data_IF_669521105423
#
_entry.id   IF_669521105423
#
_cell.length_a   1.000
_cell.length_b   1.000
_cell.length_c   1.000
_cell.angle_alpha   90.00
_cell.angle_beta   90.00
_cell.angle_gamma   90.00
#
_symmetry.space_group_name_H-M   'P 1'
#
loop_
_entity.id
_entity.type
_entity.pdbx_description
1 polymer ?
#
# COMPACT_ATOMS: atom_id res chain seq x y z
N UNK A 1 3.14 -84.56 -28.26
CA UNK A 1 1.83 -84.49 -28.66
C UNK A 1 1.18 -84.00 -29.17
N UNK A 2 1.01 -83.51 -30.41
CA UNK A 2 -0.03 -83.14 -31.10
C UNK A 2 0.64 -81.95 -32.21
N UNK A 3 0.93 -82.15 -33.14
CA UNK A 3 1.44 -80.66 -34.50
C UNK A 3 -0.37 -80.67 -34.59
N UNK A 4 -0.66 -79.57 -35.85
CA UNK A 4 0.06 -79.27 -36.89
C UNK A 4 -0.73 -77.90 -37.40
N UNK A 5 -0.08 -77.09 -38.83
CA UNK A 5 -0.92 -76.50 -39.30
C UNK A 5 -0.69 -74.93 -39.84
N UNK A 6 -0.26 -74.57 -40.51
CA UNK A 6 -0.03 -73.34 -40.91
C UNK A 6 -1.51 -73.13 -41.65
N UNK A 7 -1.14 -71.73 -42.97
CA UNK A 7 -1.26 -71.25 -43.97
C UNK A 7 -1.57 -69.81 -43.92
N UNK A 8 -0.76 -68.80 -44.64
CA UNK A 8 -1.36 -68.70 -46.20
C UNK A 8 -2.15 -67.54 -46.15
N UNK A 9 -1.23 -66.11 -47.09
CA UNK A 9 -1.81 -64.65 -47.52
C UNK A 9 -2.98 -64.96 -48.22
N UNK A 10 -3.54 -63.64 -48.83
CA UNK A 10 -3.76 -63.53 -50.13
C UNK A 10 -4.08 -62.14 -50.13
N UNK A 11 -3.27 -61.17 -50.94
CA UNK A 11 -4.06 -60.16 -51.85
C UNK A 11 -5.25 -60.60 -53.09
N UNK A 12 -5.98 -59.81 -52.90
CA UNK A 12 -6.69 -59.40 -54.06
C UNK A 12 -7.46 -57.81 -54.07
N UNK A 13 -7.78 -57.64 -55.52
CA UNK A 13 -7.86 -56.02 -55.61
C UNK A 13 -9.63 -55.69 -56.14
N UNK A 14 -9.94 -55.05 -56.04
CA UNK A 14 -11.12 -54.44 -57.04
C UNK A 14 -12.32 -54.30 -56.15
N UNK A 15 -13.18 -52.49 -56.60
CA UNK A 15 -13.67 -52.57 -57.50
C UNK A 15 -13.95 -51.06 -57.41
N UNK A 16 -13.83 -49.89 -58.40
CA UNK A 16 -14.21 -48.77 -58.91
C UNK A 16 -15.67 -48.28 -58.36
N UNK A 17 -16.17 -46.84 -57.99
CA UNK A 17 -16.65 -45.93 -58.82
C UNK A 17 -16.83 -44.69 -59.20
N UNK A 18 -17.45 -44.09 -59.79
CA UNK A 18 -17.03 -42.36 -60.33
C UNK A 18 -17.80 -41.43 -59.32
N UNK A 19 -17.39 -40.79 -58.67
CA UNK A 19 -18.16 -39.30 -59.02
C UNK A 19 -17.59 -37.89 -59.31
N UNK A 20 -17.72 -37.39 -60.08
CA UNK A 20 -17.80 -35.88 -60.59
C UNK A 20 -16.61 -34.89 -60.21
N UNK A 21 -15.82 -34.06 -60.25
CA UNK A 21 -15.07 -32.82 -61.20
C UNK A 21 -16.29 -31.66 -60.57
N UNK A 22 -16.38 -30.58 -59.51
CA UNK A 22 -17.19 -29.28 -59.59
C UNK A 22 -16.08 -28.48 -58.88
N UNK A 23 -15.78 -27.61 -59.74
CA UNK A 23 -15.29 -26.37 -59.55
C UNK A 23 -16.30 -25.01 -58.82
N UNK A 24 -15.43 -24.92 -57.44
CA UNK A 24 -16.22 -23.77 -57.03
C UNK A 24 -15.55 -22.80 -56.48
N UNK A 25 -15.23 -21.42 -57.26
CA UNK A 25 -14.47 -19.87 -57.33
C UNK A 25 -14.11 -19.79 -55.10
N UNK A 26 -12.70 -18.99 -55.22
CA UNK A 26 -12.44 -18.53 -53.55
C UNK A 26 -13.83 -17.91 -53.54
N UNK A 27 -14.71 -17.53 -52.62
CA UNK A 27 -15.34 -16.91 -51.60
C UNK A 27 -13.93 -15.99 -50.60
N UNK A 28 -13.96 -15.03 -51.67
CA UNK A 28 -12.67 -13.94 -50.92
C UNK A 28 -13.32 -13.83 -49.41
N UNK A 29 -12.79 -14.24 -48.26
CA UNK A 29 -12.84 -13.40 -47.01
C UNK A 29 -12.19 -12.27 -46.97
N UNK A 30 -12.66 -11.41 -47.47
CA UNK A 30 -12.34 -9.86 -46.95
C UNK A 30 -11.93 -10.22 -45.73
N UNK A 31 -11.07 -10.09 -45.11
CA UNK A 31 -10.19 -9.99 -43.75
C UNK A 31 -10.49 -8.10 -43.32
N UNK A 32 -11.91 -7.78 -43.14
CA UNK A 32 -12.40 -6.33 -42.44
C UNK A 32 -11.45 -6.75 -41.29
N UNK A 33 -10.36 -5.87 -41.36
CA UNK A 33 -9.86 -5.25 -40.75
C UNK A 33 -10.65 -4.60 -39.79
N UNK A 34 -10.97 -5.50 -38.55
CA UNK A 34 -11.46 -4.91 -37.41
C UNK A 34 -11.07 -3.48 -37.11
N UNK A 35 -11.57 -2.26 -37.38
CA UNK A 35 -11.38 -1.16 -37.01
C UNK A 35 -10.89 -1.22 -35.68
N UNK A 36 -9.60 -0.68 -35.33
CA UNK A 36 -9.39 -0.42 -33.51
C UNK A 36 -9.90 1.10 -33.86
N UNK A 37 -10.87 0.72 -33.35
CA UNK A 37 -11.82 1.43 -32.21
C UNK A 37 -11.09 1.73 -31.55
N UNK A 38 -9.88 2.59 -31.14
CA UNK A 38 -9.40 3.56 -30.04
C UNK A 38 -10.61 4.09 -29.14
N UNK A 39 -10.89 3.32 -28.32
CA UNK A 39 -11.57 3.87 -27.27
C UNK A 39 -12.02 5.27 -26.50
N UNK A 40 -12.53 6.27 -27.22
CA UNK A 40 -12.11 7.61 -26.35
C UNK A 40 -11.83 7.88 -24.68
N UNK A 41 -12.32 6.74 -24.13
CA UNK A 41 -11.92 6.29 -22.61
C UNK A 41 -10.66 6.19 -22.60
N UNK A 42 -9.84 5.12 -23.23
CA UNK A 42 -8.63 4.67 -23.17
C UNK A 42 -7.88 5.56 -23.63
N UNK A 43 -8.26 6.71 -24.94
CA UNK A 43 -7.10 7.72 -25.08
C UNK A 43 -6.80 8.62 -24.00
N UNK A 44 -7.98 8.87 -23.43
CA UNK A 44 -7.98 10.11 -22.37
C UNK A 44 -7.17 9.22 -21.12
N UNK A 45 -7.49 7.99 -20.77
CA UNK A 45 -6.70 7.11 -19.66
C UNK A 45 -5.18 7.48 -19.96
N UNK A 46 -4.61 6.99 -21.34
CA UNK A 46 -3.06 6.75 -21.42
C UNK A 46 -2.59 8.24 -21.26
N UNK A 47 -3.07 9.28 -21.67
CA UNK A 47 -3.16 10.40 -21.47
C UNK A 47 -3.00 11.25 -20.18
N UNK A 48 -3.63 10.71 -19.13
CA UNK A 48 -3.53 11.04 -17.76
C UNK A 48 -2.44 10.16 -17.28
N UNK A 49 -2.21 8.99 -17.05
CA UNK A 49 -1.38 8.01 -17.38
C UNK A 49 0.03 8.89 -17.47
N UNK A 50 0.12 9.37 -18.59
CA UNK A 50 1.37 10.04 -19.28
C UNK A 50 1.35 11.22 -18.17
N UNK A 51 1.10 11.68 -18.26
CA UNK A 51 0.56 13.25 -17.33
C UNK A 51 1.49 12.56 -15.82
N UNK A 52 0.84 11.51 -15.37
CA UNK A 52 1.63 11.07 -14.19
C UNK A 52 2.86 10.93 -14.02
N UNK A 53 2.98 10.22 -15.33
CA UNK A 53 4.40 9.62 -15.22
C UNK A 53 5.17 10.64 -15.73
N UNK A 54 5.37 11.82 -16.39
CA UNK A 54 6.26 12.79 -16.68
C UNK A 54 7.28 13.40 -15.41
N UNK A 55 7.98 13.45 -15.10
CA UNK A 55 8.85 13.81 -13.93
C UNK A 55 9.33 15.35 -14.31
N UNK A 56 9.09 16.00 -15.50
CA UNK A 56 8.84 17.81 -15.49
C UNK A 56 7.35 18.04 -14.82
N UNK A 57 5.80 17.07 -14.86
CA UNK A 57 5.23 18.22 -14.72
C UNK A 57 4.57 18.26 -13.50
N UNK A 58 4.07 19.15 -13.25
CA UNK A 58 4.22 19.77 -11.75
C UNK A 58 2.71 18.42 -11.27
N UNK A 59 3.39 18.48 -9.65
CA UNK A 59 2.57 17.31 -9.14
C UNK A 59 1.12 17.54 -8.69
N UNK A 60 0.64 19.42 -8.56
CA UNK A 60 -0.92 19.73 -8.19
C UNK A 60 -1.32 18.73 -10.03
N UNK A 61 -0.72 19.20 -10.80
CA UNK A 61 -1.45 18.54 -12.02
C UNK A 61 -1.02 17.20 -12.33
N UNK A 62 -0.13 16.54 -11.52
CA UNK A 62 -0.25 14.78 -11.94
C UNK A 62 -1.42 14.25 -10.40
N UNK A 63 -1.79 15.62 -9.47
CA UNK A 63 -2.89 15.03 -8.50
C UNK A 63 -3.76 15.32 -9.01
N UNK A 64 -3.97 16.34 -9.64
CA UNK A 64 -5.55 16.35 -10.52
C UNK A 64 -5.53 15.15 -11.45
N UNK A 65 -4.84 14.64 -12.13
CA UNK A 65 -5.48 13.43 -13.35
C UNK A 65 -5.19 11.93 -12.25
N UNK A 66 -4.58 11.86 -11.50
CA UNK A 66 -5.02 10.57 -10.74
C UNK A 66 -5.98 10.95 -10.13
N UNK A 67 -7.16 12.26 -9.68
CA UNK A 67 -7.74 12.08 -9.12
C UNK A 67 -9.04 11.43 -9.87
N UNK A 68 -8.62 12.22 -11.24
CA UNK A 68 -10.09 12.09 -12.30
C UNK A 68 -9.94 10.27 -12.68
N UNK A 69 -8.60 9.53 -12.34
CA UNK A 69 -8.43 8.43 -12.71
C UNK A 69 -9.06 7.43 -11.39
N UNK A 70 -9.06 8.31 -10.48
CA UNK A 70 -9.35 7.39 -8.86
C UNK A 70 -11.21 7.50 -9.16
N UNK A 71 -11.47 8.43 -9.98
CA UNK A 71 -12.86 8.88 -9.69
C UNK A 71 -13.94 8.06 -10.47
N UNK A 72 -13.03 7.46 -11.55
CA UNK A 72 -13.71 6.66 -12.50
C UNK A 72 -13.42 5.05 -12.41
N UNK A 73 -12.48 5.10 -11.05
CA UNK A 73 -11.96 3.20 -11.09
C UNK A 73 -12.67 2.35 -11.19
N UNK A 74 -14.06 2.05 -10.53
CA UNK A 74 -14.99 1.23 -10.63
C UNK A 74 -15.71 1.16 -12.25
N UNK A 75 -15.70 2.10 -12.87
CA UNK A 75 -16.25 2.20 -13.87
C UNK A 75 -15.16 1.11 -15.30
N UNK A 76 -14.01 1.90 -15.01
CA UNK A 76 -12.46 1.38 -16.03
C UNK A 76 -12.51 -0.21 -15.11
N UNK A 77 -12.79 -0.61 -14.31
CA UNK A 77 -12.66 -2.01 -14.04
C UNK A 77 -13.57 -2.84 -14.59
N UNK A 78 -14.86 -2.06 -15.24
CA UNK A 78 -15.75 -3.11 -16.06
C UNK A 78 -15.15 -3.24 -17.45
N UNK A 79 -14.33 -2.73 -17.98
CA UNK A 79 -13.55 -2.66 -19.34
C UNK A 79 -12.84 -3.60 -19.46
N UNK A 80 -12.73 -3.80 -21.04
CA UNK A 80 -11.70 -4.88 -21.29
C UNK A 80 -10.27 -4.29 -21.72
N UNK A 81 -10.03 -3.17 -21.20
CA UNK A 81 -8.81 -2.56 -21.22
C UNK A 81 -8.43 -2.37 -19.92
N UNK A 82 -9.05 -2.75 -19.03
CA UNK A 82 -8.35 -2.33 -17.12
C UNK A 82 -7.23 -3.13 -17.17
N UNK A 83 -7.33 -4.02 -17.58
CA UNK A 83 -5.96 -4.72 -17.13
C UNK A 83 -4.51 -4.26 -17.68
N UNK A 84 -4.38 -3.97 -18.76
CA UNK A 84 -3.65 -2.79 -19.48
C UNK A 84 -3.13 -1.73 -18.89
N UNK A 85 -4.78 -0.94 -18.66
CA UNK A 85 -4.32 0.30 -17.67
C UNK A 85 -3.95 0.13 -16.31
N UNK A 86 -4.31 -0.90 -15.67
CA UNK A 86 -3.88 -1.22 -14.40
C UNK A 86 -2.38 -1.42 -13.94
N UNK A 87 -1.73 -2.37 -15.31
CA UNK A 87 -0.18 -2.59 -15.01
C UNK A 87 0.50 -0.98 -15.18
N UNK A 88 0.12 -0.32 -16.47
CA UNK A 88 0.58 1.14 -16.84
C UNK A 88 0.41 1.64 -15.63
N UNK A 89 -0.49 1.77 -14.66
CA UNK A 89 -0.49 2.13 -13.43
C UNK A 89 0.38 1.83 -12.45
N UNK A 90 0.68 0.84 -11.99
CA UNK A 90 1.79 0.16 -11.10
C UNK A 90 2.71 0.39 -11.92
N UNK A 91 3.05 0.83 -12.85
CA UNK A 91 4.66 0.66 -13.02
C UNK A 91 4.67 2.36 -13.01
N UNK A 92 3.75 2.92 -13.10
CA UNK A 92 4.01 4.65 -12.83
C UNK A 92 3.89 5.12 -11.28
N UNK A 93 3.28 4.56 -10.47
CA UNK A 93 3.30 4.34 -9.09
C UNK A 93 4.10 4.41 -8.67
N UNK A 94 4.69 2.99 -9.25
CA UNK A 94 6.51 2.53 -8.56
C UNK A 94 7.40 3.52 -8.49
N UNK A 95 7.74 4.21 -9.94
CA UNK A 95 8.12 5.38 -10.51
C UNK A 95 8.13 6.26 -9.38
N UNK A 96 6.79 6.94 -9.48
CA UNK A 96 6.59 8.26 -8.56
C UNK A 96 7.21 7.98 -7.10
N UNK A 97 6.58 6.90 -6.60
CA UNK A 97 7.77 6.41 -5.34
C UNK A 97 9.35 6.65 -4.94
N UNK A 98 9.99 6.79 -6.25
CA UNK A 98 11.23 6.94 -6.54
C UNK A 98 11.88 7.89 -6.68
N UNK A 99 11.01 8.75 -7.60
CA UNK A 99 10.77 9.98 -8.50
C UNK A 99 10.61 10.72 -6.91
N UNK A 100 9.92 11.43 -6.20
CA UNK A 100 9.61 11.92 -5.33
C UNK A 100 10.37 11.10 -3.36
N UNK A 101 9.99 12.68 -2.66
CA UNK A 101 10.33 12.27 -1.37
C UNK A 101 9.23 12.53 -0.72
N UNK A 102 9.38 11.34 0.42
CA UNK A 102 7.76 12.04 1.66
C UNK A 102 8.10 13.13 1.89
N UNK A 103 6.53 13.41 2.29
CA UNK A 103 6.12 14.72 3.06
C UNK A 103 5.55 14.46 3.78
N UNK A 104 5.16 15.66 4.56
CA UNK A 104 4.74 15.34 5.84
C UNK A 104 3.31 16.51 6.66
N UNK A 105 3.27 17.75 5.10
CA UNK A 105 2.65 18.54 5.19
C UNK A 105 0.81 17.72 4.06
N UNK A 106 0.10 18.06 5.37
CA UNK A 106 -1.41 17.13 4.48
C UNK A 106 -2.32 18.17 3.17
N UNK A 107 -1.50 19.54 3.24
CA UNK A 107 -1.94 20.33 1.74
C UNK A 107 -1.11 20.02 0.90
N UNK A 108 0.04 19.30 0.96
CA UNK A 108 1.01 19.55 -0.20
C UNK A 108 0.70 18.07 -1.09
N UNK A 109 0.68 18.52 -2.84
CA UNK A 109 0.03 18.31 -3.39
C UNK A 109 0.81 16.19 -3.45
N UNK A 110 2.20 16.12 -3.52
CA UNK A 110 2.99 15.60 -3.47
C UNK A 110 2.99 13.89 -2.11
N UNK A 111 2.34 14.77 -0.78
CA UNK A 111 1.40 13.74 -0.03
C UNK A 111 0.47 13.29 -0.25
N UNK A 112 -0.30 14.28 -0.53
CA UNK A 112 -1.87 13.93 -1.54
C UNK A 112 -1.99 12.57 -2.99
N UNK A 113 -0.93 12.89 -3.50
CA UNK A 113 -0.46 12.17 -4.57
C UNK A 113 0.12 10.70 -4.18
N UNK A 114 0.77 10.97 -2.93
CA UNK A 114 1.82 9.42 -2.61
C UNK A 114 0.61 8.82 -1.94
N UNK A 115 -0.21 9.35 -0.60
CA UNK A 115 -1.64 8.83 -0.61
C UNK A 115 -2.25 8.36 -2.00
N UNK A 116 -3.09 8.92 -2.64
CA UNK A 116 -3.84 8.04 -3.43
C UNK A 116 -3.43 7.25 -4.26
N UNK A 117 -2.23 7.22 -4.42
CA UNK A 117 -1.49 5.96 -5.15
C UNK A 117 -1.59 4.96 -4.00
N UNK A 118 -1.55 4.72 -2.80
CA UNK A 118 -1.83 3.84 -2.11
C UNK A 118 -3.26 3.01 -1.89
N UNK A 119 -4.14 4.19 -1.91
CA UNK A 119 -5.36 3.93 -1.87
C UNK A 119 -5.76 3.25 -3.12
N UNK A 120 -5.39 3.69 -4.09
CA UNK A 120 -6.12 3.20 -5.49
C UNK A 120 -5.11 1.67 -5.28
N UNK A 121 -3.61 1.23 -4.71
CA UNK A 121 -2.88 0.06 -5.04
C UNK A 121 -4.04 -0.65 -3.96
N UNK A 122 -4.52 -0.22 -3.27
CA UNK A 122 -5.39 -1.14 -2.32
C UNK A 122 -6.58 -1.48 -2.87
N UNK A 123 -7.00 -0.44 -3.74
CA UNK A 123 -8.58 -0.98 -4.12
C UNK A 123 -8.14 -1.31 -5.64
N UNK A 124 -7.05 -1.84 -6.32
CA UNK A 124 -6.75 -2.86 -7.29
C UNK A 124 -7.30 -4.05 -6.92
N UNK A 125 -7.41 -4.47 -5.93
CA UNK A 125 -7.70 -6.06 -5.17
C UNK A 125 -6.20 -6.96 -5.83
N UNK A 126 -6.51 -8.44 -4.95
CA UNK A 126 -5.39 -9.03 -5.20
C UNK A 126 -5.81 -10.03 -6.67
N UNK A 127 -5.90 -9.40 -7.83
CA UNK A 127 -5.40 -10.13 -8.63
C UNK A 127 -4.01 -10.96 -9.70
N UNK A 128 -4.18 -11.19 -11.03
CA UNK A 128 -2.84 -11.73 -11.56
C UNK A 128 -1.99 -10.76 -11.58
N UNK A 129 -2.45 -9.49 -12.45
CA UNK A 129 -1.67 -8.33 -12.16
C UNK A 129 -0.77 -7.73 -11.11
N UNK A 130 -1.41 -7.70 -10.39
CA UNK A 130 -1.26 -7.01 -8.95
C UNK A 130 0.30 -8.53 -8.61
N UNK A 131 -0.57 -9.38 -8.58
CA UNK A 131 0.74 -10.60 -8.10
C UNK A 131 1.73 -10.88 -8.49
N UNK A 132 1.57 -10.22 -10.22
CA UNK A 132 3.22 -10.16 -10.94
C UNK A 132 3.87 -9.09 -10.40
N UNK A 133 3.28 -8.00 -9.91
CA UNK A 133 3.97 -7.15 -8.88
C UNK A 133 4.11 -6.97 -7.62
N UNK A 134 3.96 -8.22 -6.70
CA UNK A 134 4.02 -8.02 -5.57
C UNK A 134 4.95 -8.00 -4.76
N UNK A 135 6.39 -8.68 -5.17
CA UNK A 135 7.44 -8.66 -5.06
C UNK A 135 7.84 -6.78 -5.15
N UNK A 136 7.78 -6.36 -5.91
CA UNK A 136 8.32 -5.01 -5.93
C UNK A 136 7.00 -4.00 -5.55
N UNK A 137 6.49 -3.95 -5.12
CA UNK A 137 5.35 -3.71 -4.18
C UNK A 137 5.52 -3.82 -3.02
N UNK A 138 5.92 -5.42 -2.37
CA UNK A 138 6.33 -5.27 -1.22
C UNK A 138 7.80 -5.17 -0.83
N UNK A 139 8.72 -4.71 -1.43
CA UNK A 139 9.71 -3.77 -1.64
C UNK A 139 9.78 -2.18 -1.30
N UNK A 140 8.87 -1.98 -2.11
CA UNK A 140 8.24 -0.57 -2.23
C UNK A 140 7.41 -0.01 -0.97
N UNK A 141 6.67 -0.48 -0.31
CA UNK A 141 6.06 -0.60 1.16
C UNK A 141 6.78 -0.74 1.76
N UNK A 142 7.51 -1.88 2.58
CA UNK A 142 8.26 -1.99 3.41
C UNK A 142 9.11 -0.13 3.38
N UNK A 143 9.96 -0.01 2.16
CA UNK A 143 10.40 1.52 2.52
C UNK A 143 9.06 2.56 3.24
N UNK A 144 8.04 3.04 2.60
CA UNK A 144 7.08 3.26 2.65
C UNK A 144 6.59 3.10 4.61
N UNK A 145 6.40 2.32 5.10
CA UNK A 145 6.24 1.53 6.31
C UNK A 145 7.48 2.47 7.28
N UNK A 146 8.58 2.69 6.92
CA UNK A 146 9.64 2.67 7.59
C UNK A 146 10.08 4.45 7.36
N UNK A 147 9.91 5.28 6.25
CA UNK A 147 10.03 6.45 6.56
C UNK A 147 8.36 7.68 5.57
N UNK A 148 7.77 7.03 6.12
CA UNK A 148 6.74 8.11 5.80
C UNK A 148 6.17 8.11 6.75
N UNK A 149 4.54 9.37 6.75
CA UNK A 149 3.71 9.96 7.77
C UNK A 149 2.82 8.72 8.12
N UNK A 150 2.01 8.83 9.17
CA UNK A 150 1.08 7.98 9.47
C UNK A 150 0.34 7.15 8.60
N UNK A 151 -0.24 8.22 7.94
CA UNK A 151 -1.11 8.04 6.89
C UNK A 151 -1.43 7.30 6.05
N UNK A 152 0.09 6.96 5.15
CA UNK A 152 0.74 6.44 4.14
C UNK A 152 1.16 4.70 4.46
N UNK A 153 1.59 4.96 5.42
CA UNK A 153 2.07 3.84 6.50
C UNK A 153 0.67 2.94 7.02
N UNK A 154 -0.28 3.59 7.39
CA UNK A 154 -1.56 2.71 7.94
C UNK A 154 -1.96 1.96 6.74
N UNK A 155 -1.99 2.73 5.51
CA UNK A 155 -2.28 2.60 4.11
C UNK A 155 -1.18 0.87 3.65
N UNK A 156 -0.11 0.96 3.49
CA UNK A 156 1.17 0.29 3.25
C UNK A 156 1.24 -0.92 3.80
N UNK A 157 0.46 -1.10 5.44
CA UNK A 157 0.50 -2.00 6.33
C UNK A 157 -1.45 -2.72 5.81
N UNK A 158 -1.67 -2.29 5.41
CA UNK A 158 -3.19 -3.10 5.19
C UNK A 158 -2.95 -3.52 3.77
N UNK A 159 -2.03 -3.05 2.76
CA UNK A 159 -1.92 -3.63 1.25
C UNK A 159 -0.93 -4.42 1.54
N UNK A 160 -0.01 -4.59 1.95
CA UNK A 160 0.70 -5.64 2.75
C UNK A 160 0.06 -6.69 3.02
N UNK A 161 -0.68 -6.74 4.12
CA UNK A 161 -1.79 -7.67 5.23
C UNK A 161 -2.29 -8.36 3.85
N UNK A 162 -3.38 -7.96 3.03
CA UNK A 162 -4.28 -8.41 2.36
C UNK A 162 -3.25 -9.22 1.04
N UNK A 163 -1.84 -8.46 0.65
CA UNK A 163 -1.35 -9.48 -0.19
C UNK A 163 -0.83 -10.61 0.08
N UNK A 164 -0.14 -10.40 1.43
CA UNK A 164 0.12 -11.54 2.04
C UNK A 164 -0.89 -12.58 2.70
N UNK A 165 -1.87 -12.51 2.59
CA UNK A 165 -2.97 -13.51 2.73
C UNK A 165 -3.61 -13.93 1.76
N UNK A 166 -4.10 -13.10 0.67
CA UNK A 166 -4.33 -13.23 -0.47
C UNK A 166 -3.63 -14.30 -1.58
N UNK A 167 -2.59 -14.05 -1.26
CA UNK A 167 -1.24 -14.56 -2.27
C UNK A 167 -0.67 -15.88 -1.49
N UNK A 168 -0.85 -15.74 -0.26
CA UNK A 168 -0.08 -16.77 0.66
C UNK A 168 1.36 -16.82 -0.02
N UNK A 169 2.01 -15.44 -0.40
CA UNK A 169 3.17 -15.14 -0.77
C UNK A 169 4.38 -15.66 0.18
N UNK A 170 5.37 -15.93 -0.53
CA UNK A 170 6.40 -16.59 0.64
C UNK A 170 7.25 -15.58 1.19
N UNK A 171 7.79 -16.67 2.25
CA UNK A 171 8.51 -15.42 3.34
C UNK A 171 9.58 -14.78 2.58
N UNK A 172 10.10 -13.50 2.90
CA UNK A 172 10.77 -12.85 1.76
C UNK A 172 12.26 -11.91 2.63
N UNK A 173 13.37 -11.53 2.73
CA UNK A 173 13.69 -10.77 3.52
C UNK A 173 12.87 -9.23 4.11
N UNK A 174 12.01 -8.55 2.75
CA UNK A 174 11.10 -7.70 4.02
C UNK A 174 10.52 -7.74 5.10
N UNK A 175 9.75 -9.10 4.89
CA UNK A 175 9.30 -9.33 6.36
C UNK A 175 9.68 -9.17 7.59
N UNK A 176 10.80 -9.77 7.80
CA UNK A 176 11.78 -9.31 8.89
C UNK A 176 11.85 -8.08 8.87
N UNK A 177 12.69 -7.06 7.70
CA UNK A 177 12.76 -5.58 7.83
C UNK A 177 11.32 -5.15 8.68
N UNK A 178 10.87 -5.26 8.23
CA UNK A 178 8.97 -4.64 8.90
C UNK A 178 8.78 -4.79 10.25
N UNK A 179 9.39 -6.07 10.67
CA UNK A 179 8.95 -6.61 11.88
C UNK A 179 10.09 -5.88 12.94
N UNK A 180 10.81 -5.93 12.31
CA UNK A 180 12.49 -5.10 13.12
C UNK A 180 12.22 -4.11 13.34
N UNK A 181 11.68 -2.99 12.13
CA UNK A 181 11.32 -1.43 12.53
C UNK A 181 9.84 -1.47 13.31
N UNK A 182 9.04 -2.28 13.72
CA UNK A 182 7.81 -2.07 14.82
C UNK A 182 8.29 -2.49 16.05
N UNK A 183 9.78 -3.57 16.01
CA UNK A 183 10.30 -3.80 17.28
C UNK A 183 10.70 -2.41 17.73
N UNK A 184 11.34 -1.80 16.56
CA UNK A 184 11.96 -0.23 16.88
C UNK A 184 11.44 0.91 17.91
N UNK A 185 10.22 0.89 17.15
CA UNK A 185 8.64 2.24 17.15
C UNK A 185 8.11 1.64 18.85
N UNK A 186 7.99 0.16 18.97
CA UNK A 186 7.82 0.03 20.42
C UNK A 186 9.05 0.01 21.30
N UNK A 187 9.91 -0.29 20.86
CA UNK A 187 11.32 0.11 22.09
C UNK A 187 11.49 1.68 22.67
N UNK A 188 10.91 2.65 21.49
CA UNK A 188 11.31 4.24 21.33
C UNK A 188 9.94 4.95 21.78
N UNK A 189 8.65 4.08 21.95
CA UNK A 189 7.69 4.62 22.40
C UNK A 189 7.89 5.13 23.85
N UNK A 190 8.21 4.60 25.10
CA UNK A 190 8.33 4.71 26.23
C UNK A 190 8.95 6.08 26.37
N UNK A 191 10.01 6.49 25.58
CA UNK A 191 11.08 7.89 25.51
C UNK A 191 9.76 8.83 24.82
N UNK A 192 9.13 8.17 23.15
CA UNK A 192 8.04 9.27 23.41
C UNK A 192 7.03 9.66 24.65
N UNK A 193 6.55 8.76 25.24
CA UNK A 193 5.95 9.24 26.06
C UNK A 193 6.22 10.01 27.42
N UNK A 194 7.62 9.99 27.70
CA UNK A 194 8.14 10.52 28.87
C UNK A 194 8.67 11.97 28.42
N UNK A 195 9.99 11.43 27.83
CA UNK A 195 11.02 12.52 27.64
C UNK A 195 10.46 13.59 25.85
N UNK A 196 9.63 13.20 25.15
CA UNK A 196 8.80 13.77 24.57
C UNK A 196 7.64 14.22 24.14
N UNK A 197 7.31 14.21 25.47
CA UNK A 197 6.20 14.83 26.46
C UNK A 197 4.93 14.61 25.27
N UNK A 198 4.68 13.23 25.31
CA UNK A 198 3.70 12.73 23.55
C UNK A 198 2.10 13.17 24.25
N UNK A 199 1.65 13.44 25.23
CA UNK A 199 0.28 13.85 25.08
C UNK A 199 0.03 15.52 25.64
N UNK A 200 1.48 16.60 25.86
CA UNK A 200 1.00 17.45 25.52
C UNK A 200 0.86 18.10 23.90
N UNK A 201 -0.18 18.65 23.82
CA UNK A 201 -0.16 18.91 21.86
C UNK A 201 -0.48 20.51 21.80
N UNK A 202 0.48 20.85 21.00
CA UNK A 202 0.11 22.69 20.82
C UNK A 202 0.35 23.15 19.45
N UNK A 203 -0.64 23.51 18.85
CA UNK A 203 -0.33 24.46 17.69
C UNK A 203 1.16 25.33 17.62
N UNK A 204 1.80 25.00 16.21
CA UNK A 204 3.32 25.58 16.57
C UNK A 204 3.43 26.52 15.37
N UNK A 205 3.53 27.73 16.17
CA UNK A 205 3.52 29.28 15.82
C UNK A 205 4.52 29.34 15.54
N UNK A 206 4.80 30.00 13.88
CA UNK A 206 6.01 30.36 13.43
C UNK A 206 7.27 29.59 13.24
N UNK A 207 6.72 28.33 12.46
CA UNK A 207 7.13 27.34 11.56
C UNK A 207 7.25 28.53 10.76
N UNK A 208 8.90 28.56 10.32
CA UNK A 208 9.73 29.06 8.77
C UNK A 208 9.58 27.70 7.74
N UNK A 209 9.45 28.72 6.82
CA UNK A 209 9.24 27.92 5.51
C UNK A 209 10.51 26.73 5.05
N UNK A 210 11.51 26.77 5.89
CA UNK A 210 12.48 25.84 6.25
C UNK A 210 12.42 24.31 6.53
N UNK A 211 13.10 23.79 5.89
CA UNK A 211 12.89 22.48 6.21
C UNK A 211 13.31 22.06 7.47
N UNK A 212 14.58 22.50 7.77
CA UNK A 212 15.27 22.07 9.35
C UNK A 212 13.91 22.52 10.35
N UNK A 213 13.52 23.83 10.04
CA UNK A 213 12.07 23.91 10.90
C UNK A 213 11.00 23.04 11.02
N UNK A 214 10.08 22.44 10.03
CA UNK A 214 9.27 21.48 9.60
C UNK A 214 9.73 20.19 10.16
N UNK A 215 11.32 19.99 10.10
CA UNK A 215 12.08 18.47 10.86
C UNK A 215 12.06 18.84 12.05
N UNK A 216 12.35 19.49 12.96
CA UNK A 216 12.28 20.09 14.42
C UNK A 216 10.89 19.85 14.63
N UNK A 217 10.04 20.12 14.27
CA UNK A 217 8.36 19.95 14.68
C UNK A 217 8.01 18.65 14.56
N UNK A 218 8.53 17.86 13.62
CA UNK A 218 8.78 16.30 13.50
C UNK A 218 8.45 15.56 14.34
N UNK A 219 10.24 16.02 15.10
CA UNK A 219 10.95 15.34 15.88
C UNK A 219 9.99 15.09 17.37
N UNK A 220 8.76 15.76 17.83
CA UNK A 220 7.76 15.91 18.72
C UNK A 220 6.45 16.17 17.75
N UNK A 221 6.28 15.68 16.96
CA UNK A 221 4.55 15.38 16.46
C UNK A 221 4.18 14.41 16.98
N UNK A 222 2.90 14.18 17.75
CA UNK A 222 2.58 12.63 17.32
C UNK A 222 1.33 12.47 16.83
N UNK A 223 0.47 13.16 16.67
CA UNK A 223 -1.21 13.21 16.09
C UNK A 223 -0.54 14.87 14.86
N UNK A 224 -2.00 14.67 14.59
CA UNK A 224 -1.87 16.05 13.15
C UNK A 224 -2.77 17.21 13.74
N UNK A 225 -1.29 17.65 14.09
CA UNK A 225 -1.10 19.25 14.63
C UNK A 225 -1.02 20.55 13.36
N UNK A 226 -1.63 21.52 13.47
CA UNK A 226 -1.07 22.69 12.82
C UNK A 226 -0.28 23.38 13.45
N UNK A 227 0.41 23.91 11.78
CA UNK A 227 1.43 24.40 11.74
C UNK A 227 0.73 25.72 11.32
N UNK A 228 1.44 27.09 11.91
CA UNK A 228 1.49 28.00 10.59
C UNK A 228 2.66 28.69 9.99
N UNK A 229 2.68 28.98 8.41
CA UNK A 229 3.47 29.40 7.75
C UNK A 229 3.51 30.45 7.57
N UNK A 230 4.43 31.65 7.19
CA UNK A 230 3.80 32.89 7.17
C UNK A 230 3.67 32.99 5.20
N UNK A 231 2.25 33.36 4.77
CA UNK A 231 2.12 33.78 3.22
C UNK A 231 2.77 34.75 3.20
N UNK A 232 3.42 35.30 1.29
CA UNK A 232 3.16 36.43 1.17
C UNK A 232 2.11 36.54 0.73
N UNK A 233 0.58 36.89 0.78
CA UNK A 233 -0.10 37.47 0.11
C UNK A 233 0.30 38.79 -1.16
N UNK A 234 0.27 38.55 -2.30
CA UNK A 234 0.32 39.75 -3.69
C UNK A 234 0.14 41.02 -3.13
N UNK A 235 -0.89 41.16 -2.17
CA UNK A 235 -1.42 42.67 -1.35
C UNK A 235 -0.08 42.95 -0.41
N UNK A 236 1.04 41.88 -0.40
CA UNK A 236 2.32 42.88 0.61
C UNK A 236 1.78 42.14 2.35
N UNK A 237 0.51 42.09 1.95
CA UNK A 237 -0.48 41.69 4.16
C UNK A 237 0.34 40.26 4.30
N UNK A 238 1.12 40.09 5.16
CA UNK A 238 1.87 38.96 5.76
C UNK A 238 0.19 38.42 6.60
N UNK A 239 0.31 37.26 6.41
CA UNK A 239 -1.29 36.65 6.80
C UNK A 239 -0.63 34.97 7.10
N UNK A 240 -0.49 34.40 8.09
CA UNK A 240 -0.47 33.05 8.54
C UNK A 240 -1.51 31.79 7.94
N UNK A 241 -1.19 31.31 6.89
CA UNK A 241 -1.52 30.13 6.60
C UNK A 241 -1.34 29.06 7.91
N UNK A 242 -2.26 28.35 7.93
CA UNK A 242 -2.47 27.33 8.79
C UNK A 242 -2.48 25.33 8.11
N UNK A 243 -1.64 24.94 8.09
CA UNK A 243 -1.13 23.68 7.63
C UNK A 243 -1.33 22.44 8.51
N UNK A 244 -1.77 21.32 8.01
CA UNK A 244 -1.68 20.09 8.99
C UNK A 244 -0.18 19.51 8.69
N UNK A 245 0.11 19.21 9.89
CA UNK A 245 1.40 18.23 9.81
C UNK A 245 1.03 16.79 10.37
N UNK A 246 1.83 16.08 9.93
CA UNK A 246 1.05 14.57 9.57
C UNK A 246 2.53 13.93 10.98
N UNK A 247 2.37 13.29 11.79
CA UNK A 247 3.56 12.63 12.45
C UNK A 247 4.19 11.93 11.71
N UNK A 248 5.15 11.76 12.10
CA UNK A 248 6.13 10.10 12.03
C UNK A 248 5.40 8.86 11.52
N UNK A 249 5.53 7.79 10.89
CA UNK A 249 4.97 6.68 11.16
C UNK A 249 5.68 6.06 12.23
N UNK A 250 6.84 6.29 12.31
CA UNK A 250 7.77 5.45 13.41
C UNK A 250 7.11 6.18 15.09
N UNK A 251 5.93 7.26 15.15
CA UNK A 251 6.01 8.04 16.59
C UNK A 251 4.27 8.11 16.46
N UNK A 252 3.53 6.86 15.65
CA UNK A 252 2.65 6.76 15.63
C UNK A 252 1.94 5.65 16.69
N UNK A 253 0.74 6.13 17.41
CA UNK A 253 -0.29 4.88 17.83
C UNK A 253 -0.94 4.43 17.19
N UNK A 254 -1.37 4.72 16.01
CA UNK A 254 -2.38 4.04 14.84
C UNK A 254 -1.66 3.38 14.38
N UNK A 255 0.09 3.58 14.23
CA UNK A 255 0.69 2.59 13.44
C UNK A 255 0.47 1.15 14.08
N UNK A 256 1.19 1.84 15.27
CA UNK A 256 1.19 0.21 16.50
C UNK A 256 -0.02 -0.07 16.93
N UNK A 257 -0.98 0.35 16.33
CA UNK A 257 -2.74 -0.35 16.24
C UNK A 257 -2.84 -0.94 15.25
N UNK A 258 -1.98 -0.98 14.36
CA UNK A 258 -2.14 -1.84 12.70
C UNK A 258 -1.45 -3.07 13.26
N UNK A 259 -0.21 -2.91 13.61
CA UNK A 259 0.53 -4.09 13.87
C UNK A 259 0.63 -5.42 14.53
N UNK A 260 -0.90 -5.79 15.50
CA UNK A 260 -1.48 -6.78 16.25
C UNK A 260 -1.97 -7.48 15.16
N UNK A 261 -2.79 -7.18 14.70
CA UNK A 261 -3.60 -7.64 12.95
C UNK A 261 -2.42 -7.94 12.17
N UNK A 262 -1.50 -7.39 11.77
CA UNK A 262 -0.59 -7.74 10.75
C UNK A 262 0.50 -9.11 11.42
N UNK A 263 0.88 -8.72 12.95
CA UNK A 263 1.61 -10.24 12.96
C UNK A 263 0.53 -11.42 13.54
N UNK A 264 -0.77 -11.26 13.43
CA UNK A 264 -1.57 -12.69 13.41
C UNK A 264 -2.01 -13.14 11.72
N UNK A 265 -1.66 -12.01 10.75
CA UNK A 265 -1.55 -12.51 9.34
C UNK A 265 -0.13 -13.45 9.23
N UNK A 266 0.92 -12.57 9.43
CA UNK A 266 2.51 -13.16 9.52
C UNK A 266 2.27 -14.52 10.17
N UNK A 267 1.64 -14.91 11.55
CA UNK A 267 2.08 -16.05 11.92
C UNK A 267 0.66 -16.93 11.42
N UNK A 268 -0.49 -17.04 10.98
CA UNK A 268 -1.14 -17.81 9.74
C UNK A 268 -0.47 -18.27 8.73
N UNK A 269 0.56 -17.61 8.34
CA UNK A 269 1.24 -17.78 6.74
C UNK A 269 2.48 -18.67 7.24
N UNK A 270 3.42 -17.75 8.37
CA UNK A 270 4.60 -17.81 8.02
C UNK A 270 4.88 -18.68 9.58
N UNK A 271 4.71 -19.45 10.45
CA UNK A 271 4.29 -19.75 11.84
C UNK A 271 5.92 -20.21 11.91
N UNK A 272 6.45 -20.94 10.91
CA UNK A 272 8.14 -21.59 11.39
C UNK A 272 8.82 -20.22 11.58
N UNK A 273 8.69 -19.25 10.15
CA UNK A 273 9.72 -18.31 9.88
C UNK A 273 9.85 -17.21 10.90
N UNK A 274 8.49 -17.26 11.86
CA UNK A 274 8.24 -15.71 12.53
C UNK A 274 7.99 -16.27 14.01
N UNK A 275 8.00 -17.43 14.64
CA UNK A 275 8.45 -17.75 15.98
C UNK A 275 9.15 -17.23 17.21
N UNK A 276 10.08 -17.19 16.43
CA UNK A 276 11.31 -16.41 17.75
C UNK A 276 10.99 -14.57 16.93
N UNK A 277 10.72 -14.12 15.99
CA UNK A 277 10.45 -12.65 16.04
C UNK A 277 9.22 -12.01 17.07
N UNK A 278 8.02 -13.28 16.85
CA UNK A 278 7.43 -13.38 17.43
C UNK A 278 7.39 -12.49 19.02
N UNK A 279 8.10 -14.02 19.74
CA UNK A 279 8.33 -14.11 21.24
C UNK A 279 8.66 -12.43 21.70
N UNK A 280 9.56 -11.80 20.93
CA UNK A 280 9.85 -10.31 21.25
C UNK A 280 9.29 -9.43 20.94
N UNK A 281 8.37 -9.67 19.86
CA UNK A 281 7.50 -8.72 19.59
C UNK A 281 6.45 -8.83 20.67
N UNK A 282 5.61 -10.04 21.38
CA UNK A 282 5.11 -10.16 22.50
C UNK A 282 5.43 -9.16 23.75
N UNK A 283 6.97 -9.84 24.02
CA UNK A 283 7.54 -9.33 24.88
C UNK A 283 7.25 -7.51 25.23
N UNK A 284 7.47 -7.03 23.94
CA UNK A 284 7.53 -5.53 23.44
C UNK A 284 5.83 -4.63 23.50
N UNK A 285 5.34 -5.64 23.40
CA UNK A 285 3.68 -5.44 23.34
C UNK A 285 3.38 -5.17 24.36
N UNK A 286 3.88 -6.27 26.09
CA UNK A 286 3.55 -6.35 26.84
C UNK A 286 3.67 -4.64 27.80
N UNK A 287 5.12 -4.94 27.64
CA UNK A 287 5.78 -3.87 27.91
C UNK A 287 5.12 -2.52 27.74
N UNK A 288 4.61 -2.19 26.28
CA UNK A 288 3.63 -1.33 26.14
C UNK A 288 2.67 -0.98 26.32
N UNK A 289 1.93 -2.33 26.89
CA UNK A 289 0.30 -2.23 27.52
C UNK A 289 0.82 -1.84 29.12
N UNK A 290 1.96 -1.73 29.55
CA UNK A 290 2.21 -1.22 31.04
C UNK A 290 2.60 0.10 31.10
N UNK A 291 2.68 0.64 29.82
CA UNK A 291 2.85 2.13 29.73
C UNK A 291 1.54 3.03 29.85
N UNK A 292 2.00 3.93 30.72
CA UNK A 292 0.55 4.77 31.75
C UNK A 292 1.22 6.36 30.70
N UNK A 293 0.04 6.98 30.82
CA UNK A 293 0.09 8.61 30.31
C UNK A 293 0.91 9.43 31.95
N UNK A 294 1.74 9.51 31.81
CA UNK A 294 2.45 10.73 33.07
C UNK A 294 1.49 11.31 33.91
N UNK A 295 0.85 11.51 34.98
CA UNK A 295 0.36 12.67 35.47
C UNK A 295 0.68 13.94 35.08
N UNK A 296 1.76 14.70 35.51
CA UNK A 296 1.92 15.67 35.10
C UNK A 296 1.67 15.69 33.58
N UNK A 297 1.78 14.92 32.86
CA UNK A 297 0.99 15.46 31.51
C UNK A 297 -0.38 15.48 31.32
N UNK A 298 -1.32 15.01 32.59
CA UNK A 298 -2.62 14.86 32.44
C UNK A 298 -3.28 15.74 32.93
N UNK A 299 -2.61 16.83 33.18
CA UNK A 299 -2.83 17.80 34.24
C UNK A 299 -2.36 18.73 33.47
N UNK A 300 -1.70 18.86 32.45
CA UNK A 300 -1.34 19.86 31.52
C UNK A 300 -2.45 19.98 30.90
N UNK A 301 -2.26 21.79 30.58
CA UNK A 301 -3.12 22.65 29.90
C UNK A 301 -3.34 22.29 28.21
N UNK A 302 -2.41 21.61 28.22
CA UNK A 302 -2.14 21.21 26.34
C UNK A 302 -2.41 19.87 26.40
N UNK A 303 -2.64 19.17 27.52
CA UNK A 303 -3.36 17.90 27.19
C UNK A 303 -4.03 17.51 26.21
N UNK A 304 -4.04 16.49 25.09
CA UNK A 304 -4.36 15.71 24.10
C UNK A 304 -5.49 14.55 24.66
N UNK A 305 -6.55 14.65 24.78
CA UNK A 305 -8.08 13.83 25.10
C UNK A 305 -7.33 12.96 23.81
N UNK A 306 -7.54 13.60 22.82
CA UNK A 306 -8.10 12.10 21.39
C UNK A 306 -6.67 11.49 21.14
N UNK A 307 -5.39 11.93 21.37
CA UNK A 307 -4.27 11.29 21.66
C UNK A 307 -3.95 10.33 22.77
N UNK A 308 -4.48 10.64 23.99
CA UNK A 308 -4.78 9.32 25.27
C UNK A 308 -5.95 8.66 24.29
N UNK A 309 -7.31 8.93 24.34
CA UNK A 309 -7.53 7.49 23.69
C UNK A 309 -7.30 6.97 22.75
N UNK A 310 -6.51 7.16 21.41
CA UNK A 310 -6.08 7.00 20.44
C UNK A 310 -4.79 5.49 21.14
N UNK A 311 -3.98 5.65 21.96
CA UNK A 311 -3.24 5.53 22.35
C UNK A 311 -3.52 4.26 23.46
N UNK A 312 -4.81 4.77 24.23
CA UNK A 312 -5.54 3.56 24.93
C UNK A 312 -5.92 2.11 24.23
N UNK A 313 -6.76 2.97 23.41
CA UNK A 313 -7.49 2.28 21.99
C UNK A 313 -6.07 1.27 21.30
N UNK A 314 -4.82 1.44 20.87
CA UNK A 314 -4.04 0.66 20.43
C UNK A 314 -3.33 -0.13 21.68
N UNK A 315 -3.39 0.19 22.54
CA UNK A 315 -3.11 -0.71 23.73
C UNK A 315 -4.17 -1.84 23.62
N UNK A 316 -5.41 -1.85 23.81
CA UNK A 316 -6.32 -2.76 24.03
C UNK A 316 -6.52 -3.73 22.39
N UNK A 317 -5.87 -2.67 21.51
CA UNK A 317 -5.43 -4.14 20.13
C UNK A 317 -4.61 -4.44 20.38
N UNK A 318 -3.69 -4.32 21.20
CA UNK A 318 -2.41 -5.56 21.74
C UNK A 318 -2.62 -6.10 22.45
N UNK A 319 -3.65 -6.07 23.71
CA UNK A 319 -3.45 -6.90 24.72
C UNK A 319 -5.05 -7.88 24.18
N UNK A 320 -5.86 -7.60 23.32
CA UNK A 320 -6.73 -8.65 22.35
C UNK A 320 -5.94 -9.29 21.43
N UNK A 321 -4.78 -9.06 20.77
CA UNK A 321 -3.70 -9.89 19.98
C UNK A 321 -3.17 -11.08 21.08
N UNK A 322 -2.23 -10.19 22.28
CA UNK A 322 -1.71 -10.98 23.51
C UNK A 322 -2.79 -12.53 24.39
N UNK A 323 -4.24 -11.99 24.02
CA UNK A 323 -4.86 -13.00 24.45
C UNK A 323 -4.98 -13.92 23.55
N UNK A 324 -5.11 -13.52 22.31
CA UNK A 324 -5.38 -14.31 20.83
C UNK A 324 -4.45 -15.54 21.25
N UNK A 325 -3.22 -14.88 21.35
CA UNK A 325 -1.86 -15.86 21.16
C UNK A 325 -1.76 -16.42 21.88
N UNK A 326 -2.23 -16.74 23.55
CA UNK A 326 -2.19 -16.77 24.49
C UNK A 326 -3.20 -18.09 24.64
N UNK A 327 -4.19 -18.16 23.84
CA UNK A 327 -5.32 -18.86 23.43
C UNK A 327 -4.61 -19.90 22.98
N UNK A 328 -3.74 -19.62 22.31
CA UNK A 328 -3.38 -20.67 20.63
C UNK A 328 -1.91 -21.06 20.79
N UNK A 329 -1.20 -20.76 21.67
CA UNK A 329 0.34 -20.98 21.99
C UNK A 329 -0.20 -22.15 23.47
N UNK A 330 -1.00 -22.46 23.81
CA UNK A 330 -1.98 -23.31 24.84
C UNK A 330 -1.95 -25.07 24.17
N UNK A 331 -1.77 -25.38 22.94
CA UNK A 331 -1.82 -26.24 21.89
C UNK A 331 -0.91 -26.21 20.93
#
# INVERSE_FOLDING_TARGET
MSTPVGYITPQSQQHTSQQQSQIVRPVGHSLQTTAQGHHPLLSRLETLIQTIGDAGQRDDLKLKALQEISNSFEEMATTSAFQIVQENLLRTFLKIFQDTVPQFIGENNTQQLRKLILELILRMNCNEIVKQYAKLILTQLTKVIQVENEENAIIAIKIISEHQRAFRAVFTPEIPTIINHFKAVYRDMPQHITSGRMFEQRNLRHCGMEDSVIESSLQNCYMPTIVYLPETSGDGTQRDSGYSLIPRASQSVKVLSEVPMFCIILFQIHRHHIQNELMEIISLMVQYCMLSIPHDQQISSSFSTLLADEFYSSQVRALTFLGFISSRSAV
#
